data_IF_579931766877
#
_entry.id   IF_579931766877
#
_cell.length_a   1.000
_cell.length_b   1.000
_cell.length_c   1.000
_cell.angle_alpha   90.00
_cell.angle_beta   90.00
_cell.angle_gamma   90.00
#
_symmetry.space_group_name_H-M   'P 1'
#
loop_
_entity.id
_entity.type
_entity.pdbx_description
1 polymer ?
#
# COMPACT_ATOMS: atom_id res chain seq x y z
N UNK A 1 -6.95 29.75 -15.30
CA UNK A 1 -7.42 30.91 -14.31
C UNK A 1 -8.73 30.87 -14.72
N UNK A 2 -10.01 30.44 -13.58
CA UNK A 2 -11.14 30.62 -13.57
C UNK A 2 -12.01 31.61 -13.15
N UNK A 3 -11.61 32.25 -12.26
CA UNK A 3 -12.34 33.31 -11.07
C UNK A 3 -10.75 34.17 -10.59
N UNK A 4 -11.26 35.57 -10.03
CA UNK A 4 -10.30 36.34 -9.63
C UNK A 4 -10.80 37.37 -8.37
N UNK A 5 -10.47 37.12 -7.37
CA UNK A 5 -11.00 38.68 -6.73
C UNK A 5 -9.45 39.20 -5.91
N UNK A 6 -9.13 40.13 -6.28
CA UNK A 6 -8.48 41.27 -5.69
C UNK A 6 -8.54 41.95 -4.84
N UNK A 7 -7.26 42.32 -3.80
CA UNK A 7 -7.41 43.41 -2.56
C UNK A 7 -6.10 44.04 -2.80
N UNK A 8 -6.27 45.19 -2.32
CA UNK A 8 -5.04 46.07 -2.51
C UNK A 8 -4.71 47.10 -0.93
N UNK A 9 -3.77 46.81 -0.92
CA UNK A 9 -3.65 48.17 0.64
C UNK A 9 -2.35 48.93 0.77
N UNK A 10 -2.73 50.35 1.36
CA UNK A 10 -1.27 51.07 1.39
C UNK A 10 -1.40 51.57 2.31
N UNK A 11 -0.03 51.52 2.90
CA UNK A 11 0.61 52.51 4.23
C UNK A 11 1.15 54.01 3.85
N UNK A 12 0.75 54.99 3.64
CA UNK A 12 2.02 56.06 3.00
C UNK A 12 2.83 56.17 3.89
N UNK A 13 2.96 56.58 4.83
CA UNK A 13 4.07 56.93 5.85
C UNK A 13 4.91 56.12 6.09
N UNK A 14 4.61 54.66 5.54
CA UNK A 14 5.69 53.93 5.30
C UNK A 14 5.99 53.28 3.91
N UNK A 15 5.50 54.22 2.93
CA UNK A 15 5.88 53.82 1.51
C UNK A 15 5.92 52.10 1.31
N UNK A 16 4.36 51.49 2.38
CA UNK A 16 4.39 49.75 1.79
C UNK A 16 2.82 49.89 0.74
N UNK A 17 3.08 48.99 0.52
CA UNK A 17 1.72 48.12 -0.80
C UNK A 17 1.85 47.45 -0.79
N UNK A 18 0.69 46.41 -0.59
CA UNK A 18 0.44 44.96 -0.82
C UNK A 18 -0.63 44.88 -1.78
N UNK A 19 -0.69 43.79 -2.34
CA UNK A 19 -1.65 43.05 -3.26
C UNK A 19 -1.96 41.72 -2.48
N UNK A 20 -3.21 41.40 -2.63
CA UNK A 20 -3.91 39.66 -1.88
C UNK A 20 -4.82 39.79 -3.02
N UNK A 21 -4.89 38.29 -3.89
CA UNK A 21 -4.95 37.54 -5.18
C UNK A 21 -6.12 36.55 -4.18
N UNK A 22 -7.17 36.12 -4.69
CA UNK A 22 -7.85 34.87 -4.32
C UNK A 22 -8.16 34.44 -5.99
N UNK A 23 -7.84 33.56 -6.50
CA UNK A 23 -8.21 33.01 -7.65
C UNK A 23 -8.54 31.68 -7.51
N UNK A 24 -9.43 30.99 -8.28
CA UNK A 24 -9.68 29.81 -8.60
C UNK A 24 -8.99 29.26 -10.51
N UNK A 25 -8.48 28.29 -10.27
CA UNK A 25 -7.36 28.04 -10.74
C UNK A 25 -7.76 26.21 -11.26
N UNK A 26 -7.36 25.80 -12.57
CA UNK A 26 -7.45 24.55 -12.65
C UNK A 26 -6.23 24.19 -14.00
N UNK A 27 -6.06 22.93 -13.62
CA UNK A 27 -4.81 21.99 -13.72
C UNK A 27 -5.11 22.22 -15.28
N UNK A 28 -3.72 22.41 -15.91
CA UNK A 28 -3.46 22.00 -17.40
C UNK A 28 -3.45 20.81 -17.69
N UNK A 29 -3.34 19.96 -16.95
CA UNK A 29 -2.89 18.35 -17.63
C UNK A 29 -4.20 17.57 -16.61
N UNK A 30 -4.61 17.64 -16.04
CA UNK A 30 -5.68 16.71 -14.70
C UNK A 30 -7.68 17.44 -15.01
N UNK A 31 -7.00 18.99 -15.35
CA UNK A 31 -8.53 19.60 -15.37
C UNK A 31 -9.24 19.87 -13.72
N UNK A 32 -7.87 19.48 -12.76
CA UNK A 32 -8.50 19.59 -11.20
C UNK A 32 -8.57 20.79 -11.04
N UNK A 33 -9.59 21.30 -10.07
CA UNK A 33 -9.98 22.81 -9.51
C UNK A 33 -9.33 23.25 -8.40
N UNK A 34 -8.82 24.01 -8.11
CA UNK A 34 -8.12 24.69 -6.72
C UNK A 34 -8.22 26.06 -6.72
N UNK A 35 -8.09 26.40 -5.00
CA UNK A 35 -8.35 27.51 -4.89
C UNK A 35 -6.57 28.07 -4.41
N UNK A 36 -6.24 29.11 -5.06
CA UNK A 36 -5.25 29.78 -4.98
C UNK A 36 -5.49 31.42 -4.52
N UNK A 37 -4.71 31.54 -3.14
CA UNK A 37 -4.16 32.62 -2.57
C UNK A 37 -2.89 33.15 -2.81
N UNK A 38 -2.96 34.39 -2.98
CA UNK A 38 -1.14 35.04 -3.93
C UNK A 38 -1.42 36.10 -3.21
N UNK A 39 -0.08 36.21 -2.41
CA UNK A 39 0.23 37.91 -1.34
C UNK A 39 1.81 38.05 -2.20
N UNK A 40 1.79 39.17 -2.61
CA UNK A 40 2.83 40.29 -2.59
C UNK A 40 2.79 41.32 -2.07
N UNK A 41 3.66 42.18 -2.03
CA UNK A 41 4.23 43.28 -1.28
C UNK A 41 5.76 43.95 -1.85
N UNK A 42 5.72 45.55 -2.07
CA UNK A 42 6.63 46.05 -2.73
C UNK A 42 8.23 45.78 -1.70
N UNK A 43 8.19 45.25 -0.75
CA UNK A 43 9.43 44.65 -0.34
C UNK A 43 9.79 43.06 -0.66
N UNK A 44 9.35 42.21 -1.01
CA UNK A 44 9.37 40.94 -1.59
C UNK A 44 9.72 41.45 -2.92
N UNK A 45 11.08 41.39 -3.04
CA UNK A 45 12.41 41.23 -3.79
C UNK A 45 12.86 40.36 -3.73
N UNK A 46 13.75 39.44 -4.64
CA UNK A 46 14.74 38.67 -5.20
C UNK A 46 16.25 39.14 -6.40
N UNK A 47 17.00 38.63 -5.77
CA UNK A 47 18.45 39.28 -7.06
C UNK A 47 18.15 38.44 -8.20
N UNK A 48 18.22 38.67 -8.92
CA UNK A 48 18.03 38.27 -10.62
C UNK A 48 19.36 37.87 -11.12
N UNK A 49 19.70 36.75 -12.28
CA UNK A 49 20.63 36.62 -12.76
C UNK A 49 21.58 37.98 -13.70
N UNK A 50 21.05 38.93 -13.35
CA UNK A 50 21.77 40.20 -14.52
C UNK A 50 22.17 40.98 -13.51
N UNK A 51 22.01 40.89 -12.12
CA UNK A 51 21.85 42.13 -11.25
C UNK A 51 21.13 43.25 -11.02
N UNK A 52 20.12 42.58 -10.96
CA UNK A 52 18.78 43.08 -10.98
C UNK A 52 18.02 42.39 -10.21
N UNK A 53 17.18 43.20 -9.44
CA UNK A 53 16.13 43.21 -8.90
C UNK A 53 14.58 42.31 -9.18
N UNK A 54 14.19 41.49 -8.53
CA UNK A 54 12.73 41.09 -9.23
C UNK A 54 11.54 41.17 -7.76
N UNK A 55 10.36 40.91 -8.37
CA UNK A 55 9.40 40.72 -7.24
C UNK A 55 8.82 39.76 -7.20
N UNK A 56 8.72 39.10 -5.92
CA UNK A 56 8.12 37.79 -5.84
C UNK A 56 6.69 37.75 -5.58
N UNK A 57 5.68 36.73 -5.85
CA UNK A 57 5.06 36.32 -4.68
C UNK A 57 4.26 35.33 -4.15
N UNK A 58 4.24 35.41 -2.67
CA UNK A 58 3.75 33.84 -1.93
C UNK A 58 2.75 33.20 -2.47
N UNK A 59 2.46 31.98 -2.83
CA UNK A 59 1.32 31.43 -3.22
C UNK A 59 0.77 30.05 -2.23
N UNK A 60 -0.18 30.21 -1.93
CA UNK A 60 -0.65 29.13 -0.89
C UNK A 60 -2.20 28.39 -1.78
N UNK A 61 -2.34 27.26 -2.10
CA UNK A 61 -3.09 26.49 -2.95
C UNK A 61 -3.55 25.60 -2.16
N UNK A 62 -5.19 25.63 -2.16
CA UNK A 62 -6.14 24.72 -1.62
C UNK A 62 -6.95 23.97 -2.51
N UNK A 63 -7.27 22.55 -1.48
CA UNK A 63 -6.64 22.05 -0.72
C UNK A 63 -5.32 22.02 -0.39
N UNK A 64 -4.17 21.49 0.18
CA UNK A 64 -2.96 21.46 0.38
C UNK A 64 -2.89 20.38 -0.36
N UNK A 65 -1.68 19.86 -1.18
CA UNK A 65 -1.50 19.13 -2.28
C UNK A 65 -0.09 18.53 -2.06
N UNK A 66 0.40 17.37 -2.10
CA UNK A 66 1.89 16.87 -2.22
C UNK A 66 2.72 17.52 -3.11
N UNK A 67 3.48 18.03 -2.62
CA UNK A 67 4.38 18.96 -3.83
C UNK A 67 5.29 17.73 -4.29
N UNK A 68 5.70 17.47 -3.65
CA UNK A 68 6.98 16.08 -3.59
C UNK A 68 6.32 14.89 -3.23
N UNK A 69 6.74 14.07 -4.75
CA UNK A 69 6.45 12.42 -4.79
C UNK A 69 5.06 12.12 -4.51
N UNK A 70 4.34 10.95 -5.04
CA UNK A 70 2.95 10.32 -4.82
C UNK A 70 1.99 9.77 -4.08
N UNK A 71 0.92 9.93 -4.04
CA UNK A 71 -0.06 8.89 -2.89
C UNK A 71 0.05 7.10 -3.39
N UNK A 72 -0.20 6.55 -2.83
CA UNK A 72 -0.08 5.25 -3.14
C UNK A 72 -1.63 4.84 -3.64
N UNK A 73 -1.81 4.39 -4.95
CA UNK A 73 -2.59 3.88 -5.58
C UNK A 73 -3.16 2.67 -4.98
N UNK A 74 -4.36 2.73 -5.11
CA UNK A 74 -5.58 1.57 -4.77
C UNK A 74 -5.30 1.17 -3.35
N UNK A 75 -5.40 2.37 -2.25
CA UNK A 75 -5.09 2.37 -0.69
C UNK A 75 -6.17 1.86 -0.36
N UNK A 76 -7.82 1.54 -0.79
CA UNK A 76 -8.72 1.12 -0.43
C UNK A 76 -8.42 -1.13 -0.34
N UNK A 77 -7.28 -1.40 -0.63
CA UNK A 77 -6.42 -2.28 -0.68
C UNK A 77 -6.31 -2.73 0.86
N UNK A 78 -5.35 -1.76 1.27
CA UNK A 78 -4.75 -1.54 2.40
C UNK A 78 -4.99 -2.33 3.63
N UNK A 79 -5.25 -2.78 4.79
CA UNK A 79 -5.72 -2.84 6.08
C UNK A 79 -6.07 -1.60 6.49
N UNK A 80 -7.67 -1.42 6.81
CA UNK A 80 -8.30 -0.25 7.74
C UNK A 80 -7.29 0.94 8.44
N UNK A 81 -6.66 -0.13 9.53
CA UNK A 81 -5.71 0.68 10.28
C UNK A 81 -4.32 1.31 9.81
N UNK A 82 -3.86 0.48 8.72
CA UNK A 82 -2.72 1.47 8.42
C UNK A 82 -3.08 2.07 7.09
N UNK A 83 -4.43 2.14 6.52
CA UNK A 83 -4.29 3.46 5.63
C UNK A 83 -4.77 4.17 6.31
N UNK A 84 -5.65 4.39 7.24
CA UNK A 84 -5.31 5.75 8.17
C UNK A 84 -4.17 6.15 8.64
N UNK A 85 -3.28 5.53 9.70
CA UNK A 85 -2.00 5.96 9.45
C UNK A 85 -1.13 6.35 8.24
N UNK A 86 -1.23 5.89 7.45
CA UNK A 86 -0.64 6.42 6.12
C UNK A 86 -1.40 8.01 5.69
N UNK A 87 -2.65 7.94 6.05
CA UNK A 87 -3.59 9.18 5.16
C UNK A 87 -3.02 10.02 6.18
N UNK A 88 -3.29 9.98 7.15
CA UNK A 88 -2.49 10.80 8.16
C UNK A 88 -1.29 11.30 7.69
N UNK A 89 -0.21 10.54 8.01
CA UNK A 89 1.68 10.99 7.57
C UNK A 89 1.09 11.88 6.18
N UNK A 90 0.47 11.13 4.82
CA UNK A 90 0.24 12.23 4.24
C UNK A 90 -0.31 13.14 3.88
N UNK A 91 -1.25 13.59 5.22
CA UNK A 91 -1.59 14.52 4.81
C UNK A 91 -0.87 16.09 5.86
N UNK A 92 -0.21 15.08 6.41
CA UNK A 92 1.19 15.72 7.46
C UNK A 92 2.21 16.57 6.46
N UNK A 93 2.26 15.56 5.29
CA UNK A 93 3.42 15.98 4.28
C UNK A 93 3.01 17.29 3.36
N UNK A 94 1.62 17.40 3.21
CA UNK A 94 0.86 17.72 2.10
C UNK A 94 1.41 19.17 2.67
N UNK A 95 1.19 19.70 4.32
CA UNK A 95 1.46 20.80 4.57
C UNK A 95 2.55 21.51 5.44
N UNK A 96 3.51 20.46 4.70
CA UNK A 96 5.13 20.12 5.19
C UNK A 96 4.97 20.57 6.58
N UNK A 97 4.64 19.64 7.60
CA UNK A 97 4.72 19.10 8.99
C UNK A 97 5.88 18.10 9.09
N UNK A 98 7.10 18.38 8.95
CA UNK A 98 8.05 17.31 8.33
C UNK A 98 8.49 16.37 9.72
N UNK A 99 8.41 16.96 10.93
CA UNK A 99 8.54 15.84 12.24
C UNK A 99 7.36 15.04 12.29
N UNK A 100 6.59 15.38 12.06
CA UNK A 100 5.12 14.51 12.15
C UNK A 100 5.08 13.91 11.01
N UNK A 101 5.86 13.78 9.82
CA UNK A 101 5.61 12.89 8.62
C UNK A 101 6.61 11.98 9.05
N UNK A 102 7.87 12.37 9.65
CA UNK A 102 8.63 11.39 9.66
C UNK A 102 8.59 10.62 11.06
N UNK A 103 7.44 10.78 12.00
CA UNK A 103 6.98 9.54 13.01
C UNK A 103 6.12 9.08 12.14
N UNK A 104 4.85 9.10 11.30
CA UNK A 104 4.17 9.11 11.06
C UNK A 104 4.88 7.71 9.84
N UNK A 105 5.92 7.79 9.12
CA UNK A 105 6.35 7.03 8.21
C UNK A 105 7.04 5.71 8.99
N UNK A 106 7.22 5.85 10.52
CA UNK A 106 7.93 4.82 11.08
C UNK A 106 6.59 4.49 12.01
N UNK A 107 5.40 5.07 12.04
CA UNK A 107 4.14 4.58 12.43
C UNK A 107 3.58 3.52 11.44
N UNK A 108 3.78 4.02 10.42
CA UNK A 108 2.95 3.05 9.38
C UNK A 108 4.19 1.71 9.46
N UNK A 109 5.43 1.74 9.51
CA UNK A 109 6.22 0.38 9.25
C UNK A 109 5.77 -0.46 11.07
N UNK A 110 5.05 0.23 12.20
CA UNK A 110 4.96 -0.12 13.16
C UNK A 110 3.19 -1.11 12.78
N UNK A 111 2.57 0.02 12.38
CA UNK A 111 1.39 -0.64 12.13
C UNK A 111 1.27 -2.17 11.05
N UNK A 112 2.08 -2.16 10.08
CA UNK A 112 2.99 -3.08 8.88
C UNK A 112 3.14 -4.41 9.98
N UNK A 113 3.96 -4.25 10.97
CA UNK A 113 4.27 -5.15 11.56
C UNK A 113 3.53 -5.97 12.67
N UNK A 114 2.70 -5.18 13.08
CA UNK A 114 1.73 -5.53 14.10
C UNK A 114 0.17 -6.13 13.55
N UNK A 115 0.04 -5.90 12.02
CA UNK A 115 -1.10 -6.54 10.82
C UNK A 115 -0.21 -7.92 10.69
N UNK A 116 1.06 -7.97 10.46
CA UNK A 116 1.63 -9.73 10.05
C UNK A 116 2.27 -10.48 11.39
N UNK A 117 1.79 -9.94 12.48
CA UNK A 117 1.74 -10.37 14.24
C UNK A 117 3.07 -10.39 14.62
N UNK A 118 4.05 -9.86 13.65
CA UNK A 118 5.40 -9.52 13.79
C UNK A 118 5.89 -8.67 14.96
N UNK A 119 6.11 -9.91 16.26
CA UNK A 119 6.53 -9.06 17.35
C UNK A 119 8.09 -9.47 17.40
N UNK A 120 8.25 -8.36 17.71
CA UNK A 120 9.87 -8.53 18.84
C UNK A 120 10.08 -6.87 19.37
N UNK A 121 11.17 -6.95 20.04
CA UNK A 121 11.88 -6.13 21.51
C UNK A 121 11.77 -4.55 20.76
N UNK A 122 11.87 -4.48 19.37
CA UNK A 122 12.16 -3.28 18.68
C UNK A 122 11.92 -3.49 17.37
N UNK A 123 11.92 -2.24 16.64
CA UNK A 123 11.40 -2.13 15.04
C UNK A 123 12.93 -2.70 14.24
N UNK A 124 14.31 -2.22 14.84
CA UNK A 124 15.20 -3.09 14.21
C UNK A 124 15.08 -4.90 13.87
N UNK A 125 14.40 -5.18 14.72
CA UNK A 125 13.99 -7.04 14.48
C UNK A 125 12.81 -7.11 14.21
N UNK A 126 11.87 -6.26 14.15
CA UNK A 126 10.85 -6.12 13.00
C UNK A 126 11.10 -6.52 12.15
N UNK A 127 12.02 -5.29 11.67
CA UNK A 127 11.94 -5.34 9.86
C UNK A 127 12.89 -6.51 9.68
N UNK A 128 14.25 -6.66 10.40
CA UNK A 128 15.17 -8.32 10.06
C UNK A 128 14.22 -9.39 9.73
N UNK A 129 13.08 -9.58 10.62
CA UNK A 129 11.85 -10.68 10.70
C UNK A 129 11.51 -10.91 9.59
N UNK A 130 10.49 -9.44 9.05
CA UNK A 130 10.18 -9.21 7.78
C UNK A 130 10.75 -9.52 7.05
N UNK A 131 12.02 -9.52 6.78
CA UNK A 131 12.85 -10.22 6.02
C UNK A 131 13.06 -11.53 5.82
N UNK A 132 12.89 -12.12 7.61
CA UNK A 132 13.38 -13.80 6.93
C UNK A 132 12.53 -14.94 7.10
N UNK A 133 11.40 -13.92 6.83
CA UNK A 133 9.60 -14.80 6.45
C UNK A 133 9.67 -13.99 4.77
N UNK A 134 10.41 -13.79 4.86
CA UNK A 134 10.11 -13.65 2.62
C UNK A 134 9.19 -12.80 2.72
N UNK A 135 8.73 -11.87 3.73
CA UNK A 135 7.79 -10.53 3.18
C UNK A 135 8.93 -9.65 2.92
N UNK A 136 9.75 -9.51 2.82
CA UNK A 136 10.92 -8.54 2.42
C UNK A 136 12.08 -9.21 1.76
N UNK A 137 12.27 -8.45 0.50
CA UNK A 137 14.05 -8.30 -0.06
C UNK A 137 14.73 -7.56 1.03
N UNK A 138 16.05 -8.20 0.69
CA UNK A 138 17.34 -7.79 1.64
C UNK A 138 17.41 -5.99 1.18
N UNK A 139 16.82 -5.85 -0.03
CA UNK A 139 17.05 -4.12 -0.57
C UNK A 139 15.97 -3.30 0.30
N UNK A 140 15.01 -4.00 0.24
CA UNK A 140 13.74 -3.61 1.13
C UNK A 140 13.71 -3.12 2.44
N UNK A 141 14.70 -4.42 3.23
CA UNK A 141 14.56 -4.27 5.00
C UNK A 141 15.55 -3.19 4.92
N UNK A 142 16.73 -2.75 4.22
CA UNK A 142 17.69 -1.99 4.57
C UNK A 142 17.15 -0.95 4.23
N UNK A 143 15.89 -0.14 3.32
CA UNK A 143 15.39 0.70 3.01
C UNK A 143 14.53 1.02 4.45
N UNK A 144 14.06 0.17 4.83
CA UNK A 144 13.04 0.25 6.40
C UNK A 144 13.88 0.63 7.30
N UNK A 145 15.17 -0.16 7.35
CA UNK A 145 16.28 0.39 8.36
C UNK A 145 16.87 2.21 8.08
N UNK A 146 16.37 2.89 7.43
CA UNK A 146 16.71 3.69 6.81
C UNK A 146 15.83 5.01 7.13
N UNK A 147 14.23 4.58 7.20
CA UNK A 147 13.20 5.19 7.71
C UNK A 147 13.47 5.11 9.10
N UNK A 148 13.93 3.82 9.91
CA UNK A 148 14.04 3.75 11.29
C UNK A 148 14.66 4.90 11.51
N UNK A 149 16.10 5.36 10.99
CA UNK A 149 16.70 5.87 11.63
C UNK A 149 16.58 7.32 11.32
N UNK A 150 15.75 7.69 10.20
CA UNK A 150 14.96 8.93 9.84
C UNK A 150 14.44 9.12 11.09
N UNK A 151 13.48 8.21 11.25
CA UNK A 151 12.59 8.86 12.84
C UNK A 151 12.84 8.75 13.51
N UNK A 152 13.97 8.10 14.11
CA UNK A 152 14.76 8.38 15.36
C UNK A 152 15.23 9.41 15.72
N UNK A 153 15.92 10.21 14.74
CA UNK A 153 16.79 11.42 14.81
C UNK A 153 15.60 12.47 14.66
N UNK A 154 14.39 12.43 14.01
CA UNK A 154 13.45 13.40 14.22
C UNK A 154 12.72 13.36 15.57
N UNK A 155 12.31 12.36 15.66
CA UNK A 155 11.96 11.98 17.51
C UNK A 155 12.44 12.48 18.44
N UNK A 156 13.88 11.45 18.70
CA UNK A 156 14.60 11.63 19.58
C UNK A 156 15.21 12.53 19.44
N UNK A 157 15.90 13.06 18.36
CA UNK A 157 17.50 14.27 18.46
C UNK A 157 16.46 15.49 17.93
N UNK A 158 14.72 15.77 18.06
CA UNK A 158 14.32 16.55 16.99
C UNK A 158 14.66 17.33 15.77
N UNK A 159 15.88 16.74 14.99
CA UNK A 159 16.34 16.96 13.72
C UNK A 159 15.30 16.91 12.83
N UNK A 160 15.28 18.47 12.09
CA UNK A 160 13.89 18.06 10.86
C UNK A 160 14.61 17.41 9.56
N UNK A 161 13.55 16.78 9.24
CA UNK A 161 13.78 16.17 7.74
C UNK A 161 14.13 16.95 6.58
N UNK A 162 14.55 16.78 5.49
CA UNK A 162 14.36 17.27 4.52
C UNK A 162 12.79 17.08 3.87
N UNK A 163 12.07 17.73 3.15
CA UNK A 163 11.54 17.53 2.16
C UNK A 163 11.71 16.25 1.11
N UNK A 164 12.57 16.52 0.86
CA UNK A 164 13.20 15.68 -0.55
C UNK A 164 13.71 14.28 0.34
N UNK A 165 14.02 14.28 1.04
CA UNK A 165 14.59 12.79 1.90
C UNK A 165 13.06 11.84 2.25
N UNK A 166 12.02 13.06 2.83
CA UNK A 166 10.77 11.89 3.39
C UNK A 166 10.02 11.97 2.04
N UNK A 167 9.98 12.64 0.96
CA UNK A 167 9.56 12.29 -0.41
C UNK A 167 10.12 10.46 -0.97
N UNK A 168 11.25 10.60 -0.58
CA UNK A 168 12.16 9.29 -0.86
C UNK A 168 11.76 8.05 0.08
N UNK A 169 11.07 8.27 1.23
CA UNK A 169 10.63 7.51 2.13
C UNK A 169 9.37 7.31 1.44
N UNK A 170 8.44 8.35 1.39
CA UNK A 170 7.16 7.78 1.19
C UNK A 170 7.18 7.12 -0.35
N UNK A 171 8.15 7.11 -1.18
CA UNK A 171 8.34 6.38 -2.40
C UNK A 171 8.11 4.61 -1.92
N UNK A 172 9.56 4.47 -0.53
CA UNK A 172 9.56 3.27 -0.27
C UNK A 172 8.00 2.78 0.63
N UNK A 173 7.67 3.67 1.09
CA UNK A 173 6.65 3.07 2.25
C UNK A 173 5.50 2.76 0.99
N UNK A 174 5.31 3.43 -0.26
CA UNK A 174 4.21 3.30 -0.90
C UNK A 174 4.46 1.58 -1.68
N UNK A 175 5.85 1.43 -2.03
CA UNK A 175 5.97 0.31 -2.76
C UNK A 175 5.95 -0.66 -1.84
N UNK A 176 6.64 -0.41 -0.17
CA UNK A 176 6.22 -1.85 0.33
C UNK A 176 4.82 -2.42 0.60
N UNK A 177 3.67 -0.82 0.75
CA UNK A 177 2.25 -1.55 0.74
C UNK A 177 2.28 -2.26 -0.50
N UNK A 178 2.43 -1.41 -1.75
CA UNK A 178 2.12 -2.30 -2.45
C UNK A 178 2.51 -3.37 -2.69
N UNK A 179 3.63 -3.89 -2.68
CA UNK A 179 3.75 -4.92 -2.87
C UNK A 179 3.62 -6.06 -1.72
N UNK A 180 2.85 -5.77 -0.11
CA UNK A 180 2.54 -6.53 0.68
C UNK A 180 0.94 -6.88 0.54
N UNK A 181 0.37 -5.76 -0.04
CA UNK A 181 -1.14 -5.65 0.21
C UNK A 181 -2.33 -5.65 -1.07
N UNK A 182 -1.08 -5.13 -2.77
CA UNK A 182 -2.25 -4.66 -3.43
C UNK A 182 -1.62 -5.81 -4.76
N UNK A 183 -0.55 -6.11 -5.10
CA UNK A 183 0.44 -6.58 -6.18
C UNK A 183 0.17 -7.80 -6.39
N UNK A 184 -0.14 -8.48 -5.17
CA UNK A 184 -0.70 -9.76 -5.07
C UNK A 184 -2.27 -10.35 -5.52
N UNK A 185 -3.06 -9.46 -4.46
CA UNK A 185 -4.63 -9.14 -5.03
C UNK A 185 -4.49 -9.10 -6.82
N UNK A 186 -3.89 -7.93 -6.95
CA UNK A 186 -4.03 -7.58 -8.67
C UNK A 186 -3.49 -8.50 -9.58
N UNK A 187 -2.76 -9.28 -9.01
CA UNK A 187 -2.36 -10.57 -9.78
C UNK A 187 -3.12 -11.55 -10.26
N UNK A 188 -3.97 -11.77 -8.77
CA UNK A 188 -4.50 -13.06 -8.39
C UNK A 188 -5.73 -12.74 -9.10
N UNK A 189 -6.73 -11.67 -9.76
CA UNK A 189 -7.50 -10.85 -10.17
C UNK A 189 -7.82 -10.79 -11.96
N UNK A 190 -5.66 -11.17 -12.41
CA UNK A 190 -5.74 -10.95 -13.76
C UNK A 190 -5.00 -12.01 -14.61
N UNK A 191 -4.37 -12.97 -13.56
CA UNK A 191 -3.07 -13.61 -13.98
C UNK A 191 -3.23 -15.38 -13.28
N UNK A 192 -2.41 -16.00 -14.16
CA UNK A 192 -2.14 -17.01 -13.58
C UNK A 192 -1.12 -17.08 -13.29
N UNK A 193 -1.11 -17.56 -11.44
CA UNK A 193 -0.04 -17.78 -10.39
C UNK A 193 0.25 -18.92 -10.34
N UNK A 194 1.35 -19.19 -10.01
CA UNK A 194 1.89 -20.45 -10.09
C UNK A 194 1.67 -21.12 -8.75
N UNK A 195 1.23 -22.38 -8.21
CA UNK A 195 0.57 -22.93 -7.42
C UNK A 195 2.11 -23.12 -6.11
N UNK A 196 2.79 -22.98 -5.67
CA UNK A 196 4.03 -23.16 -5.03
C UNK A 196 3.78 -24.04 -3.77
N UNK A 197 2.78 -23.93 -2.99
CA UNK A 197 2.96 -24.39 -1.80
C UNK A 197 1.53 -25.20 -1.65
N UNK A 198 1.32 -26.08 -0.33
CA UNK A 198 -0.23 -26.97 -0.13
C UNK A 198 -1.35 -26.20 0.47
N UNK A 199 -0.79 -25.22 1.18
CA UNK A 199 -1.99 -24.39 1.53
C UNK A 199 -2.14 -23.27 0.51
N UNK A 200 -1.75 -23.12 -0.75
CA UNK A 200 -2.16 -22.38 -1.69
C UNK A 200 -2.94 -23.01 -2.53
N UNK A 201 -2.63 -24.59 -2.80
CA UNK A 201 -3.23 -25.76 -3.95
C UNK A 201 -4.46 -25.83 -3.12
N UNK A 202 -4.32 -26.40 -1.64
CA UNK A 202 -6.09 -26.82 -1.08
C UNK A 202 -6.97 -25.56 -1.21
N UNK A 203 -6.70 -24.55 -1.04
CA UNK A 203 -7.27 -23.19 -0.81
C UNK A 203 -7.95 -22.91 -2.23
N UNK A 204 -6.96 -22.78 -3.68
CA UNK A 204 -7.62 -23.11 -4.97
C UNK A 204 -8.67 -24.31 -5.39
N UNK A 205 -7.91 -25.87 -4.82
CA UNK A 205 -9.09 -27.00 -5.00
C UNK A 205 -10.52 -26.48 -4.20
N UNK A 206 -10.44 -25.94 -3.40
CA UNK A 206 -11.71 -26.02 -2.34
C UNK A 206 -12.66 -24.24 -2.82
N UNK A 207 -12.16 -23.49 -3.82
CA UNK A 207 -12.81 -22.23 -4.49
C UNK A 207 -13.28 -22.97 -5.78
N UNK A 208 -12.77 -23.42 -6.23
CA UNK A 208 -13.26 -24.06 -7.74
C UNK A 208 -14.32 -25.49 -7.15
N UNK A 209 -14.86 -26.02 -6.37
CA UNK A 209 -16.11 -26.58 -5.91
C UNK A 209 -17.08 -25.77 -6.16
N UNK A 210 -17.83 -26.04 -6.94
CA UNK A 210 -18.85 -25.53 -6.81
C UNK A 210 -20.37 -26.44 -7.12
N UNK A 211 -21.21 -25.70 -7.04
CA UNK A 211 -22.55 -26.10 -6.50
C UNK A 211 -23.17 -27.22 -7.53
N UNK A 212 -22.54 -27.22 -8.84
CA UNK A 212 -23.03 -27.98 -9.89
C UNK A 212 -22.21 -29.43 -9.84
N UNK A 213 -21.54 -29.54 -8.98
CA UNK A 213 -20.79 -30.67 -8.54
C UNK A 213 -20.74 -31.62 -7.47
N UNK A 214 -22.02 -30.85 -6.44
CA UNK A 214 -22.51 -31.70 -5.57
C UNK A 214 -22.85 -32.71 -6.53
N UNK A 215 -23.39 -34.19 -5.44
CA UNK A 215 -23.65 -35.92 -6.10
C UNK A 215 -23.03 -36.37 -7.06
N UNK A 216 -21.62 -35.22 -7.73
CA UNK A 216 -20.61 -35.93 -8.43
C UNK A 216 -19.60 -36.86 -8.14
N UNK A 217 -19.19 -37.90 -8.88
CA UNK A 217 -17.77 -38.29 -8.70
C UNK A 217 -17.16 -37.58 -9.94
N UNK A 218 -15.83 -36.86 -8.93
CA UNK A 218 -15.18 -35.83 -9.60
C UNK A 218 -13.67 -36.42 -9.21
N UNK A 219 -12.53 -36.60 -10.33
CA UNK A 219 -11.02 -36.23 -9.90
C UNK A 219 -10.41 -34.86 -9.30
N UNK A 220 -9.10 -35.30 -8.99
CA UNK A 220 -8.63 -33.61 -8.38
C UNK A 220 -7.97 -33.09 -9.83
N UNK A 221 -8.03 -33.97 -10.92
CA UNK A 221 -7.52 -33.23 -11.93
C UNK A 221 -8.76 -32.33 -12.75
N UNK A 222 -10.31 -33.20 -12.92
CA UNK A 222 -11.54 -32.62 -13.15
C UNK A 222 -11.91 -31.34 -12.38
N UNK A 223 -11.54 -31.13 -10.76
CA UNK A 223 -11.58 -30.31 -9.97
C UNK A 223 -10.49 -28.93 -10.88
N UNK A 224 -9.45 -29.17 -11.14
CA UNK A 224 -8.88 -28.23 -11.58
C UNK A 224 -9.04 -27.56 -12.30
N UNK A 225 -9.54 -28.72 -13.49
CA UNK A 225 -9.49 -28.02 -14.81
C UNK A 225 -8.44 -27.55 -15.66
N UNK A 226 -9.02 -26.53 -15.82
CA UNK A 226 -8.08 -25.34 -16.60
C UNK A 226 -6.50 -25.14 -15.85
N UNK A 227 -6.63 -24.87 -14.64
CA UNK A 227 -5.94 -24.09 -13.63
C UNK A 227 -5.04 -25.33 -13.20
N UNK A 228 -4.45 -26.51 -13.77
CA UNK A 228 -3.99 -27.85 -13.70
C UNK A 228 -2.60 -27.26 -13.79
N UNK A 229 -2.36 -26.29 -14.95
CA UNK A 229 -1.16 -25.75 -15.06
C UNK A 229 -0.02 -24.98 -14.47
N UNK A 230 -0.63 -24.51 -13.41
CA UNK A 230 -0.49 -23.88 -12.58
C UNK A 230 0.32 -24.57 -11.26
N UNK A 231 0.13 -25.95 -11.32
CA UNK A 231 0.98 -26.60 -10.40
C UNK A 231 1.89 -26.87 -10.90
N UNK A 232 3.06 -27.23 -10.49
CA UNK A 232 4.51 -27.87 -11.38
C UNK A 232 4.26 -29.60 -10.89
N UNK A 233 4.90 -30.28 -12.53
CA UNK A 233 4.59 -31.58 -12.04
C UNK A 233 5.16 -32.62 -10.63
N UNK A 234 6.45 -31.64 -10.21
CA UNK A 234 6.64 -32.21 -8.81
C UNK A 234 5.50 -31.62 -7.47
N UNK A 235 5.29 -30.23 -7.54
CA UNK A 235 4.35 -30.45 -6.61
C UNK A 235 3.12 -30.79 -6.54
N UNK A 236 2.37 -30.95 -7.89
CA UNK A 236 1.25 -31.89 -8.36
C UNK A 236 1.39 -33.12 -7.32
N UNK A 237 2.21 -34.16 -7.44
CA UNK A 237 1.96 -35.34 -7.19
C UNK A 237 2.43 -35.28 -5.22
N UNK A 238 2.96 -34.30 -4.75
CA UNK A 238 3.28 -34.47 -3.71
C UNK A 238 2.05 -33.96 -3.18
N UNK A 239 0.97 -32.63 -3.63
CA UNK A 239 0.14 -32.20 -3.43
C UNK A 239 -1.04 -33.16 -3.28
N UNK A 240 -1.61 -34.11 -3.95
CA UNK A 240 -2.35 -34.99 -4.59
C UNK A 240 -2.63 -35.67 -3.53
N UNK A 241 -1.24 -36.43 -3.11
CA UNK A 241 -0.68 -37.23 -1.90
C UNK A 241 -1.13 -37.10 -0.83
N UNK A 242 -0.97 -35.45 -0.64
CA UNK A 242 -0.56 -34.95 0.52
C UNK A 242 -2.65 -34.45 0.71
N UNK A 243 -3.11 -34.15 -0.01
CA UNK A 243 -4.32 -33.81 -0.03
C UNK A 243 -5.45 -35.21 0.11
N UNK A 244 -5.11 -36.41 -0.65
CA UNK A 244 -5.93 -37.39 -0.36
C UNK A 244 -5.50 -37.99 1.03
N UNK A 245 -4.28 -37.65 1.66
CA UNK A 245 -4.42 -38.31 2.90
C UNK A 245 -5.24 -37.89 4.06
N UNK A 246 -5.15 -36.23 3.73
CA UNK A 246 -6.19 -35.35 4.54
C UNK A 246 -7.62 -35.65 4.73
N UNK A 247 -8.21 -36.08 3.25
CA UNK A 247 -9.32 -36.42 3.25
C UNK A 247 -9.76 -37.79 3.48
N UNK A 248 -8.70 -38.70 3.92
CA UNK A 248 -9.04 -40.09 4.47
C UNK A 248 -8.81 -39.66 6.35
N UNK A 249 -8.26 -38.91 6.78
CA UNK A 249 -8.35 -38.46 8.15
C UNK A 249 -9.69 -37.76 8.59
N UNK A 250 -10.40 -37.35 7.53
CA UNK A 250 -11.47 -36.54 7.87
C UNK A 250 -11.85 -35.24 8.17
N UNK A 251 -10.79 -34.73 7.32
CA UNK A 251 -10.18 -32.99 7.83
C UNK A 251 -10.94 -32.29 6.55
N UNK A 252 -11.88 -32.73 5.83
CA UNK A 252 -12.74 -32.84 4.64
C UNK A 252 -14.59 -32.95 4.66
N UNK A 253 -15.05 -32.50 5.47
CA UNK A 253 -16.40 -33.31 6.05
C UNK A 253 -17.12 -33.10 4.37
N UNK A 254 -17.07 -32.60 3.38
CA UNK A 254 -17.75 -32.58 2.04
C UNK A 254 -17.36 -33.17 0.73
N UNK A 255 -15.81 -33.95 1.08
CA UNK A 255 -15.70 -34.92 0.11
C UNK A 255 -15.63 -36.51 0.92
N UNK A 256 -16.09 -37.25 0.27
CA UNK A 256 -15.87 -38.81 0.56
C UNK A 256 -15.20 -39.19 -0.54
N UNK A 257 -14.16 -40.37 -0.30
CA UNK A 257 -12.93 -41.05 -1.14
C UNK A 257 -13.92 -42.11 -1.80
N UNK A 258 -14.25 -42.20 -2.94
CA UNK A 258 -14.69 -43.49 -3.84
C UNK A 258 -13.86 -44.23 -4.16
N UNK A 259 -12.65 -43.78 -4.78
CA UNK A 259 -11.16 -44.97 -5.55
C UNK A 259 -9.89 -44.15 -5.04
N UNK A 260 -9.43 -44.39 -3.90
CA UNK A 260 -7.58 -43.99 -3.51
C UNK A 260 -7.10 -43.81 -4.74
N UNK A 261 -7.33 -44.96 -5.67
CA UNK A 261 -5.59 -45.17 -6.82
C UNK A 261 -6.14 -44.03 -7.89
N UNK A 262 -7.58 -43.29 -8.17
CA UNK A 262 -7.85 -42.66 -9.36
C UNK A 262 -8.04 -41.25 -8.41
N UNK A 263 -8.04 -40.95 -7.20
CA UNK A 263 -8.39 -39.77 -6.61
C UNK A 263 -9.24 -39.34 -7.01
N UNK A 264 -10.59 -40.52 -6.60
CA UNK A 264 -12.01 -39.99 -7.38
C UNK A 264 -12.54 -39.65 -5.80
N UNK A 265 -13.48 -38.88 -6.00
CA UNK A 265 -13.83 -37.77 -4.93
C UNK A 265 -15.75 -38.25 -4.70
N UNK A 266 -16.53 -38.23 -4.06
CA UNK A 266 -18.01 -37.69 -3.90
C UNK A 266 -17.87 -36.62 -3.18
N UNK A 267 -18.59 -35.44 -3.84
CA UNK A 267 -18.86 -34.16 -2.88
C UNK A 267 -20.35 -34.48 -2.55
N UNK A 268 -20.06 -33.93 -1.29
CA UNK A 268 -21.26 -34.36 -0.37
C UNK A 268 -22.24 -33.10 -0.55
N UNK A 269 -21.08 -31.38 -0.35
CA UNK A 269 -22.23 -30.36 -0.17
C UNK A 269 -20.97 -28.99 -0.89
N UNK A 270 -20.93 -27.80 -0.21
CA UNK A 270 -20.20 -27.00 -0.66
C UNK A 270 -19.09 -27.02 0.46
N UNK A 271 -17.98 -26.88 0.37
CA UNK A 271 -17.10 -26.40 1.74
C UNK A 271 -17.41 -25.09 2.22
N UNK A 272 -17.49 -25.48 3.35
CA UNK A 272 -17.33 -24.28 4.20
C UNK A 272 -15.80 -23.18 4.11
N UNK A 273 -16.00 -21.81 3.50
CA UNK A 273 -15.30 -21.24 2.91
C UNK A 273 -14.54 -20.50 4.16
N UNK A 274 -15.81 -20.62 4.88
CA UNK A 274 -15.63 -19.92 6.18
C UNK A 274 -13.64 -19.67 6.84
N UNK A 275 -13.42 -21.20 7.18
CA UNK A 275 -12.49 -21.44 7.61
C UNK A 275 -10.75 -21.10 6.52
N UNK A 276 -11.45 -20.70 5.61
CA UNK A 276 -9.94 -20.04 4.48
C UNK A 276 -8.81 -18.92 5.16
N UNK A 277 -10.17 -17.80 5.64
CA UNK A 277 -10.04 -16.48 5.82
C UNK A 277 -9.08 -16.79 7.34
N UNK A 278 -8.82 -17.56 7.89
CA UNK A 278 -8.09 -17.42 9.34
C UNK A 278 -6.73 -17.08 9.46
N UNK A 279 -6.26 -17.62 7.60
CA UNK A 279 -4.83 -17.20 7.44
C UNK A 279 -4.32 -16.15 6.53
N UNK A 280 -5.44 -15.61 6.42
CA UNK A 280 -5.28 -13.79 6.26
C UNK A 280 -5.56 -12.64 7.39
N UNK A 281 -5.17 -12.95 8.07
CA UNK A 281 -4.79 -12.33 9.45
C UNK A 281 -3.37 -11.99 9.92
#
# INVERSE_FOLDING_TARGET
MLFEKKKTGEEADYHFYWTKRFQLIECAGCENISFLESYGDNFMMTGNEHDGMEYYENDDIYPPYLKNGEELKQLNQVPENIRRIYRETVNAFKIESLLLTAAGFRAVIEAICNYLKIKQANLAERIDLLHSKGHLSKSESKRLHSIRFLGNKALHEIETPKPEQLAILLNIINHLLGNLFINDKMMRDKLDIAVDNYEEFTTMLLKLVKKEMIAAQISIDNILGKSRHLVSKKNYTDFTAAFVKEVKAGKYDFLEIVDETKSLFHIKSLPDLKTLWEFDI
#
